data_IF_808257165204
#
_entry.id   IF_808257165204
#
_cell.length_a   1.000
_cell.length_b   1.000
_cell.length_c   1.000
_cell.angle_alpha   90.00
_cell.angle_beta   90.00
_cell.angle_gamma   90.00
#
_symmetry.space_group_name_H-M   'P 1'
#
loop_
_entity.id
_entity.type
_entity.pdbx_description
1 polymer ?
#
# COMPACT_ATOMS: atom_id res chain seq x y z
N UNK A 1 10.02 -1.75 1.65
CA UNK A 1 10.88 -1.64 0.43
C UNK A 1 9.41 -1.00 -1.19
N UNK A 2 8.64 -1.63 -0.97
CA UNK A 2 7.88 -0.62 -2.18
C UNK A 2 7.11 0.39 -1.87
N UNK A 3 6.67 0.84 -0.67
CA UNK A 3 6.47 2.30 -0.06
C UNK A 3 6.86 2.81 -0.02
N UNK A 4 8.16 3.00 0.38
CA UNK A 4 9.45 3.69 0.64
C UNK A 4 9.62 4.43 -1.17
N UNK A 5 9.79 3.33 -1.98
CA UNK A 5 10.26 4.00 -3.51
C UNK A 5 8.94 4.98 -3.76
N UNK A 6 8.08 4.44 -3.82
CA UNK A 6 6.66 4.89 -4.33
C UNK A 6 6.89 6.47 -3.82
N UNK A 7 7.00 7.03 -2.41
CA UNK A 7 7.19 7.66 -1.57
C UNK A 7 8.43 8.55 -2.12
N UNK A 8 9.53 7.87 -2.33
CA UNK A 8 10.60 8.60 -3.37
C UNK A 8 10.24 9.36 -4.86
N UNK A 9 9.35 8.68 -5.40
CA UNK A 9 9.17 8.76 -6.57
C UNK A 9 8.46 10.07 -6.90
N UNK A 10 7.26 9.91 -5.67
CA UNK A 10 6.05 10.48 -5.56
C UNK A 10 6.53 11.75 -5.51
N UNK A 11 7.56 11.91 -4.30
CA UNK A 11 8.27 13.59 -3.83
C UNK A 11 9.35 14.14 -5.00
N UNK A 12 10.07 13.14 -5.91
CA UNK A 12 10.57 13.79 -6.64
C UNK A 12 9.97 14.09 -7.85
N UNK A 13 9.09 13.82 -8.40
CA UNK A 13 7.75 13.76 -9.60
C UNK A 13 7.49 15.11 -9.24
N UNK A 14 6.75 15.72 -7.60
CA UNK A 14 5.99 16.88 -7.15
C UNK A 14 7.29 18.05 -7.56
N UNK A 15 8.59 17.98 -6.93
CA UNK A 15 9.69 18.46 -7.43
C UNK A 15 9.62 18.99 -8.84
N UNK A 16 10.17 18.11 -9.54
CA UNK A 16 10.24 18.31 -10.93
C UNK A 16 9.11 19.03 -11.30
N UNK A 17 7.66 18.68 -11.03
CA UNK A 17 7.11 19.35 -11.85
C UNK A 17 6.25 20.44 -11.59
N UNK A 18 6.73 21.43 -10.07
CA UNK A 18 6.70 22.22 -9.71
C UNK A 18 7.45 23.26 -10.09
N UNK A 19 8.97 22.69 -10.68
CA UNK A 19 9.51 23.44 -11.54
C UNK A 19 9.25 24.38 -12.80
N UNK A 20 8.55 23.34 -13.46
CA UNK A 20 7.62 23.44 -14.74
C UNK A 20 6.93 25.12 -14.36
N UNK A 21 5.86 24.20 -13.88
CA UNK A 21 4.28 24.81 -13.47
C UNK A 21 3.84 24.32 -12.21
N UNK A 22 3.10 25.04 -11.48
CA UNK A 22 2.62 24.28 -10.27
C UNK A 22 1.51 23.62 -10.57
N UNK A 23 0.56 23.43 -11.67
CA UNK A 23 -0.43 22.77 -12.48
C UNK A 23 0.28 21.54 -13.00
N UNK A 24 1.42 21.42 -13.24
CA UNK A 24 2.11 20.52 -13.76
C UNK A 24 3.16 19.39 -12.75
N UNK A 25 2.86 20.11 -11.56
CA UNK A 25 3.29 19.18 -10.11
C UNK A 25 1.98 18.26 -9.64
N UNK A 26 1.14 19.05 -9.84
CA UNK A 26 -0.23 18.29 -9.63
C UNK A 26 -0.64 17.59 -10.44
N UNK A 27 -0.34 17.51 -11.47
CA UNK A 27 -0.90 16.82 -12.87
C UNK A 27 -0.41 15.65 -12.97
N UNK A 28 1.13 15.48 -13.10
CA UNK A 28 2.16 14.46 -12.46
C UNK A 28 2.08 13.58 -11.18
N UNK A 29 1.22 14.60 -10.51
CA UNK A 29 0.91 13.63 -9.02
C UNK A 29 -0.36 11.91 -9.34
N UNK A 30 -1.04 13.03 -10.10
CA UNK A 30 -2.69 12.54 -10.27
C UNK A 30 -2.25 11.16 -11.17
N UNK A 31 -1.41 11.15 -12.28
CA UNK A 31 -1.09 10.60 -13.50
C UNK A 31 -0.46 9.32 -12.59
N UNK A 32 0.82 9.47 -12.03
CA UNK A 32 1.31 8.33 -11.57
C UNK A 32 0.75 8.43 -9.75
N UNK A 33 0.01 8.28 -9.22
CA UNK A 33 -0.87 7.93 -8.49
C UNK A 33 -2.00 6.93 -9.01
N UNK A 34 -2.21 7.06 -10.34
CA UNK A 34 -3.20 6.43 -11.11
C UNK A 34 -2.75 5.45 -11.39
N UNK A 35 -1.26 5.48 -11.77
CA UNK A 35 -0.46 4.12 -12.23
C UNK A 35 0.20 3.39 -11.37
N UNK A 36 0.43 3.72 -10.29
CA UNK A 36 0.71 2.91 -8.95
C UNK A 36 -0.29 2.90 -7.98
N UNK A 37 -1.84 3.09 -8.20
CA UNK A 37 -2.87 2.86 -7.38
C UNK A 37 -3.13 1.06 -7.68
N UNK A 38 -2.97 0.41 -8.91
CA UNK A 38 -3.20 -0.74 -8.97
C UNK A 38 -2.16 -1.42 -8.28
N UNK A 39 -0.90 -1.41 -8.42
CA UNK A 39 0.22 -2.33 -7.64
C UNK A 39 0.26 -2.20 -6.15
N UNK A 40 -0.48 -0.83 -5.99
CA UNK A 40 0.18 -0.26 -4.09
C UNK A 40 -1.59 -1.16 -3.70
N UNK A 41 -2.97 -1.15 -4.38
CA UNK A 41 -3.89 -2.22 -3.67
C UNK A 41 -3.47 -3.34 -3.98
N UNK A 42 -2.56 -4.03 -4.40
CA UNK A 42 -2.33 -5.49 -4.80
C UNK A 42 -1.34 -5.78 -3.41
N UNK A 43 -0.41 -4.72 -3.35
CA UNK A 43 0.66 -5.11 -1.95
C UNK A 43 -0.22 -5.06 -1.02
N UNK A 44 -1.26 -4.09 -0.67
CA UNK A 44 -1.92 -4.12 0.38
C UNK A 44 -2.87 -5.39 0.67
N UNK A 45 -3.69 -5.57 -0.30
CA UNK A 45 -4.24 -7.08 -0.29
C UNK A 45 -3.39 -8.28 0.17
N UNK A 46 -2.04 -8.40 -0.24
CA UNK A 46 -1.32 -9.32 0.20
C UNK A 46 -0.89 -9.22 1.66
N UNK A 47 -0.78 -7.71 2.25
CA UNK A 47 0.04 -7.92 3.41
C UNK A 47 -1.58 -8.04 4.66
N UNK A 48 -2.59 -8.13 3.99
CA UNK A 48 -3.79 -8.07 4.74
C UNK A 48 -4.08 -10.11 4.63
N UNK A 49 -4.12 -10.17 3.69
CA UNK A 49 -3.99 -12.07 3.39
C UNK A 49 -2.69 -12.67 4.23
N UNK A 50 -2.13 -11.64 4.73
CA UNK A 50 -0.91 -12.24 5.59
C UNK A 50 -1.13 -11.81 7.10
N UNK A 51 -2.14 -11.22 7.62
CA UNK A 51 -2.73 -11.50 8.64
C UNK A 51 -3.44 -11.62 8.75
N UNK A 52 -4.26 -12.72 7.74
CA UNK A 52 -5.72 -13.40 7.68
C UNK A 52 -6.94 -12.74 7.81
N UNK A 53 -6.61 -11.50 7.39
CA UNK A 53 -8.26 -10.64 7.17
C UNK A 53 -8.03 -10.73 5.30
N UNK A 54 -9.51 -10.29 4.53
CA UNK A 54 -10.12 -10.61 3.42
C UNK A 54 -9.27 -9.34 3.09
N UNK A 55 -9.44 -9.17 1.78
CA UNK A 55 -9.34 -8.08 0.78
C UNK A 55 -10.05 -7.04 0.87
N UNK A 56 -10.88 -7.38 1.40
CA UNK A 56 -12.46 -6.10 1.34
C UNK A 56 -12.01 -5.25 2.97
N UNK A 57 -11.59 -5.76 3.76
CA UNK A 57 -10.71 -4.62 4.34
C UNK A 57 -10.53 -3.15 4.30
N UNK A 58 -9.63 -3.56 2.64
CA UNK A 58 -8.62 -2.46 2.33
C UNK A 58 -10.26 -1.56 1.46
N UNK A 59 -11.46 -1.85 1.61
CA UNK A 59 -12.55 -1.51 0.90
C UNK A 59 -12.45 0.47 2.09
N UNK A 60 -12.26 -0.32 3.60
CA UNK A 60 -12.16 0.83 4.58
C UNK A 60 -11.13 1.60 4.62
N UNK A 61 -9.76 1.66 3.54
CA UNK A 61 -8.57 2.24 3.21
C UNK A 61 -9.41 3.82 2.40
N UNK A 62 -10.24 3.51 1.56
CA UNK A 62 -10.83 4.68 0.84
C UNK A 62 -11.56 5.75 1.93
N UNK A 63 -11.97 5.11 2.97
CA UNK A 63 -12.31 5.96 4.01
C UNK A 63 -11.54 7.10 4.84
N UNK A 64 -10.61 8.04 4.64
CA UNK A 64 -9.52 8.41 5.24
C UNK A 64 -8.94 8.43 6.72
N UNK A 65 -9.80 8.14 7.53
CA UNK A 65 -10.11 8.33 9.03
C UNK A 65 -9.94 6.37 8.96
N UNK A 66 -9.68 5.20 7.91
CA UNK A 66 -9.79 4.16 8.18
C UNK A 66 -8.61 3.71 7.79
N UNK A 67 -7.79 4.35 7.37
CA UNK A 67 -6.35 4.29 7.18
C UNK A 67 -5.56 3.70 8.47
N UNK A 68 -6.15 4.78 9.40
CA UNK A 68 -5.68 4.22 10.56
C UNK A 68 -5.49 2.48 11.06
N UNK A 69 -6.78 2.18 10.74
CA UNK A 69 -7.05 0.53 10.89
C UNK A 69 -5.43 -0.21 9.91
N UNK A 70 -5.62 0.23 9.02
CA UNK A 70 -4.38 -0.44 8.11
C UNK A 70 -3.16 -0.26 8.79
N UNK A 71 -2.93 1.13 9.45
CA UNK A 71 -1.44 1.43 10.07
C UNK A 71 -1.21 0.42 11.27
N UNK A 72 -2.46 -0.27 12.12
CA UNK A 72 -2.33 -1.00 13.14
C UNK A 72 -2.02 -1.93 12.68
N UNK A 73 -2.64 -2.77 11.61
CA UNK A 73 -2.78 -3.90 10.66
C UNK A 73 -1.35 -4.55 10.42
N UNK A 74 -0.60 -2.96 9.72
CA UNK A 74 0.91 -2.94 9.19
C UNK A 74 2.25 -3.53 10.84
N UNK A 75 1.44 -3.05 12.10
CA UNK A 75 1.94 -3.27 13.37
C UNK A 75 1.98 -4.42 13.89
N UNK A 76 0.96 -4.83 13.47
CA UNK A 76 0.84 -6.43 14.02
C UNK A 76 1.47 -7.43 12.93
N UNK A 77 1.79 -7.96 14.38
CA UNK A 77 2.59 -9.96 13.54
C UNK A 77 2.15 -10.23 12.66
N UNK A 78 2.28 -10.82 11.67
CA UNK A 78 1.37 -11.75 10.61
C UNK A 78 1.04 -12.90 11.49
N UNK A 79 -0.15 -13.63 11.20
CA UNK A 79 -0.04 -14.75 12.17
C UNK A 79 0.80 -16.18 11.87
N UNK A 80 0.72 -16.48 13.24
CA UNK A 80 1.49 -17.70 13.13
C UNK A 80 0.76 -19.11 13.02
N UNK A 81 1.59 -19.57 12.18
CA UNK A 81 0.48 -20.86 11.89
C UNK A 81 -0.02 -20.41 10.62
N UNK A 82 -1.02 -21.51 10.20
CA UNK A 82 -1.58 -21.80 8.99
C UNK A 82 -2.68 -20.64 8.80
N UNK A 83 -3.10 -19.97 7.61
CA UNK A 83 -3.87 -19.00 7.49
C UNK A 83 -5.32 -19.51 6.26
N UNK A 84 -6.23 -18.81 6.63
CA UNK A 84 -7.17 -19.11 5.38
C UNK A 84 -6.38 -18.90 3.86
N UNK A 85 -5.43 -18.72 3.82
CA UNK A 85 -5.04 -18.32 2.68
C UNK A 85 -3.45 -18.74 1.99
N UNK A 86 -2.97 -20.18 3.07
CA UNK A 86 -2.11 -20.90 2.72
C UNK A 86 -1.20 -20.94 4.10
N UNK A 87 -0.24 -22.59 3.91
CA UNK A 87 0.37 -23.00 5.06
C UNK A 87 1.43 -22.25 5.58
N UNK A 88 1.28 -22.04 6.94
CA UNK A 88 2.95 -22.06 7.28
C UNK A 88 4.32 -22.51 6.43
N UNK A 89 5.03 -21.63 5.78
CA UNK A 89 6.42 -22.34 5.11
C UNK A 89 7.37 -22.77 6.88
N UNK A 90 7.18 -22.44 7.77
CA UNK A 90 7.89 -22.34 8.83
C UNK A 90 7.73 -23.76 9.56
N UNK A 91 6.68 -24.41 9.21
CA UNK A 91 6.44 -25.79 10.02
C UNK A 91 7.28 -27.24 9.65
N UNK A 92 8.06 -26.70 8.27
CA UNK A 92 9.31 -27.64 7.57
C UNK A 92 10.49 -27.62 8.12
N UNK A 93 11.07 -27.05 9.38
CA UNK A 93 12.31 -26.96 9.63
C UNK A 93 12.20 -27.50 11.13
#
# INVERSE_FOLDING_TARGET
>A
MFRLFDIIISVSLFICGTVINESAGFGLLVVYGLLTLIPGLAVAVRRLHDTNHSGWWLLMSLIPFANIVLLIFFFLKGTTGDNNYGEDPKKLS
#
